data_IF_469603654122
#
_entry.id   IF_469603654122
#
_cell.length_a   1.000
_cell.length_b   1.000
_cell.length_c   1.000
_cell.angle_alpha   90.00
_cell.angle_beta   90.00
_cell.angle_gamma   90.00
#
_symmetry.space_group_name_H-M   'P 1'
#
loop_
_entity.id
_entity.type
_entity.pdbx_description
1 polymer ?
#
# COMPACT_ATOMS: atom_id res chain seq x y z
N UNK A 1 26.19 53.48 -5.95
CA UNK A 1 24.84 52.96 -6.40
C UNK A 1 24.35 52.12 -5.32
N UNK A 2 23.61 52.83 -5.09
CA UNK A 2 22.83 51.52 -3.92
C UNK A 2 21.54 51.01 -4.47
N UNK A 3 21.12 49.79 -4.53
CA UNK A 3 19.84 49.11 -5.41
C UNK A 3 19.24 48.82 -4.26
N UNK A 4 17.71 49.95 -3.85
CA UNK A 4 16.62 49.41 -2.80
C UNK A 4 15.86 48.25 -3.80
N UNK A 5 16.02 47.48 -2.72
CA UNK A 5 14.80 46.21 -3.23
C UNK A 5 13.51 46.56 -2.18
N UNK A 6 12.41 47.08 -3.21
CA UNK A 6 11.14 47.38 -2.49
C UNK A 6 10.37 45.53 -2.59
N UNK A 7 9.98 45.61 -1.14
CA UNK A 7 9.08 44.45 -1.34
C UNK A 7 7.91 44.78 -1.95
N UNK A 8 7.35 43.93 -2.89
CA UNK A 8 5.89 43.74 -3.94
C UNK A 8 5.09 43.57 -2.79
N UNK A 9 3.96 44.11 -1.71
CA UNK A 9 3.16 43.33 -1.36
C UNK A 9 2.20 43.08 -2.54
N UNK A 10 2.04 41.68 -2.56
CA UNK A 10 0.55 41.13 -3.01
C UNK A 10 -0.44 40.82 -1.99
N UNK A 11 -1.25 41.62 -1.63
CA UNK A 11 -2.50 41.94 -1.07
C UNK A 11 -3.20 40.86 -1.82
N UNK A 12 -3.42 39.58 -1.82
CA UNK A 12 -4.95 39.56 -2.59
C UNK A 12 -5.07 38.56 -1.27
N UNK A 13 -6.34 39.09 -0.07
CA UNK A 13 -7.17 38.17 0.33
C UNK A 13 -7.95 37.27 -0.44
N UNK A 14 -8.09 36.63 -0.78
CA UNK A 14 -8.83 35.40 -0.96
C UNK A 14 -8.98 34.89 0.63
N UNK A 15 -10.45 35.24 0.91
CA UNK A 15 -11.18 33.90 1.76
C UNK A 15 -11.11 33.15 0.53
N UNK A 16 -10.32 32.07 0.62
CA UNK A 16 -10.10 30.40 0.55
C UNK A 16 -11.06 29.92 1.73
N UNK A 17 -12.80 29.91 1.42
CA UNK A 17 -13.33 28.73 2.32
C UNK A 17 -12.31 27.75 1.84
N UNK A 18 -11.91 27.21 2.88
CA UNK A 18 -10.91 25.90 2.85
C UNK A 18 -11.82 24.94 2.70
N UNK A 19 -12.48 24.16 1.53
CA UNK A 19 -13.16 22.89 1.36
C UNK A 19 -12.41 21.94 2.11
N UNK A 20 -12.67 21.41 3.22
CA UNK A 20 -11.81 20.38 3.63
C UNK A 20 -11.78 18.71 2.56
N UNK A 21 -12.10 19.30 1.53
CA UNK A 21 -12.48 18.11 0.63
C UNK A 21 -10.79 17.24 0.50
N UNK A 22 -11.15 15.54 0.41
CA UNK A 22 -10.31 14.76 0.15
C UNK A 22 -9.71 14.16 -1.27
N UNK A 23 -9.06 14.39 -1.43
CA UNK A 23 -8.65 13.39 -3.04
C UNK A 23 -7.70 11.91 -2.88
N UNK A 24 -8.24 11.12 -3.29
CA UNK A 24 -7.55 9.82 -2.66
C UNK A 24 -7.37 9.34 -4.20
N UNK A 25 -6.25 8.91 -4.11
CA UNK A 25 -5.38 8.18 -5.56
C UNK A 25 -5.58 6.84 -5.48
N UNK A 26 -6.72 6.09 -6.53
CA UNK A 26 -6.80 4.78 -6.67
C UNK A 26 -5.99 3.98 -7.11
N UNK A 27 -5.58 2.63 -6.06
CA UNK A 27 -5.14 2.37 -7.05
C UNK A 27 -5.93 0.75 -7.32
N UNK A 28 -5.27 0.52 -8.60
CA UNK A 28 -5.87 -0.33 -9.96
C UNK A 28 -4.90 -0.59 -10.92
N UNK A 29 -5.13 -1.79 -11.62
CA UNK A 29 -4.73 -2.30 -12.60
C UNK A 29 -5.52 -2.19 -14.20
N UNK A 30 -5.84 -1.01 -14.25
CA UNK A 30 -6.93 -0.59 -15.21
C UNK A 30 -7.76 -1.49 -15.77
N UNK A 31 -8.00 -2.58 -14.59
CA UNK A 31 -9.39 -3.21 -14.86
C UNK A 31 -10.02 -3.21 -13.79
N UNK A 32 -9.32 -3.79 -12.80
CA UNK A 32 -9.97 -3.44 -11.03
C UNK A 32 -9.90 -3.17 -10.33
N UNK A 33 -10.58 -1.94 -9.12
CA UNK A 33 -10.14 -1.50 -8.09
C UNK A 33 -9.38 -2.65 -7.08
N UNK A 34 -8.33 -2.14 -6.49
CA UNK A 34 -7.89 -2.91 -5.51
C UNK A 34 -8.25 -2.84 -4.11
N UNK A 35 -8.16 -3.35 -3.16
CA UNK A 35 -9.09 -3.54 -1.56
C UNK A 35 -7.61 -2.24 -1.00
N UNK A 36 -6.44 -2.49 -1.68
CA UNK A 36 -6.02 -1.21 -0.84
C UNK A 36 -6.22 0.53 -0.71
N UNK A 37 -7.41 0.65 -1.91
CA UNK A 37 -7.63 1.55 -2.43
C UNK A 37 -9.23 1.82 -1.40
N UNK A 38 -9.70 0.83 -0.83
CA UNK A 38 -11.07 0.79 0.02
C UNK A 38 -10.64 1.03 1.55
N UNK A 39 -9.15 0.47 1.79
CA UNK A 39 -8.99 0.76 2.70
C UNK A 39 -8.24 2.39 2.86
N UNK A 40 -8.09 2.91 1.90
CA UNK A 40 -7.49 3.87 1.95
C UNK A 40 -8.62 5.13 1.82
N UNK A 41 -10.03 5.00 1.29
CA UNK A 41 -10.92 5.56 1.69
C UNK A 41 -11.55 5.54 3.08
N UNK A 42 -11.40 3.94 3.95
CA UNK A 42 -11.78 4.43 5.63
C UNK A 42 -11.12 5.64 5.86
N UNK A 43 -9.45 5.39 5.88
CA UNK A 43 -8.84 6.60 6.33
C UNK A 43 -9.28 7.90 6.04
N UNK A 44 -9.45 7.92 4.81
CA UNK A 44 -10.28 9.09 4.63
C UNK A 44 -11.42 10.06 4.84
N UNK A 45 -12.39 8.74 5.19
CA UNK A 45 -13.71 9.08 6.25
C UNK A 45 -13.59 9.66 7.82
N UNK A 46 -11.79 8.92 8.31
CA UNK A 46 -11.68 9.77 9.80
C UNK A 46 -11.21 10.91 9.82
N UNK A 47 -10.76 11.54 8.37
CA UNK A 47 -10.11 12.86 8.12
C UNK A 47 -11.38 14.01 8.08
N UNK A 48 -12.39 13.59 7.31
CA UNK A 48 -13.39 14.69 6.45
C UNK A 48 -14.64 13.81 6.11
N UNK A 49 -15.73 14.44 5.55
CA UNK A 49 -16.91 13.79 4.87
C UNK A 49 -16.85 13.94 3.15
N UNK A 50 -16.08 15.35 2.84
CA UNK A 50 -16.05 14.95 1.34
C UNK A 50 -15.08 14.65 0.54
N UNK A 51 -14.99 13.16 -0.10
CA UNK A 51 -13.84 12.60 -0.64
C UNK A 51 -14.56 12.32 -1.84
N UNK A 52 -13.70 12.88 -2.85
CA UNK A 52 -13.23 12.37 -4.31
C UNK A 52 -12.24 11.46 -5.00
N UNK A 53 -12.85 10.37 -5.37
CA UNK A 53 -11.68 9.69 -6.37
C UNK A 53 -10.88 9.62 -7.36
N UNK A 54 -9.59 9.64 -7.85
CA UNK A 54 -8.89 10.25 -9.11
C UNK A 54 -8.67 8.55 -9.16
N UNK A 55 -8.76 8.51 -10.09
CA UNK A 55 -8.86 7.30 -11.27
C UNK A 55 -8.07 7.62 -12.62
N UNK A 56 -6.26 7.47 -12.65
CA UNK A 56 -5.43 7.73 -13.66
C UNK A 56 -5.42 6.48 -14.46
N UNK A 57 -5.82 6.55 -16.12
CA UNK A 57 -4.89 4.99 -16.45
C UNK A 57 -5.89 5.15 -17.62
N UNK A 58 -5.34 3.84 -18.34
CA UNK A 58 -6.01 3.84 -19.86
C UNK A 58 -7.51 2.80 -19.87
N UNK A 59 -8.53 2.49 -20.85
CA UNK A 59 -9.65 2.03 -20.67
C UNK A 59 -9.89 1.42 -19.48
N UNK A 60 -9.97 2.47 -18.60
CA UNK A 60 -10.27 1.96 -16.96
C UNK A 60 -11.60 2.90 -16.43
N UNK A 61 -12.77 2.89 -17.60
CA UNK A 61 -14.00 2.73 -16.82
C UNK A 61 -14.53 1.55 -16.34
N UNK A 62 -14.27 0.34 -15.92
CA UNK A 62 -14.85 -0.69 -15.38
C UNK A 62 -14.64 -0.20 -13.64
N UNK A 63 -13.37 0.06 -13.56
CA UNK A 63 -12.50 0.77 -11.95
C UNK A 63 -13.18 2.14 -11.56
N UNK A 64 -13.85 2.64 -12.63
CA UNK A 64 -14.32 3.97 -12.14
C UNK A 64 -15.80 3.65 -12.05
N UNK A 65 -16.43 2.29 -12.46
CA UNK A 65 -17.62 2.09 -12.27
C UNK A 65 -17.61 1.42 -10.67
N UNK A 66 -16.81 0.74 -10.05
CA UNK A 66 -16.30 0.09 -9.33
C UNK A 66 -15.79 1.01 -7.93
N UNK A 67 -14.95 2.05 -8.05
CA UNK A 67 -15.10 3.05 -7.48
C UNK A 67 -16.27 3.95 -6.95
N UNK A 68 -16.78 4.25 -7.87
CA UNK A 68 -18.37 5.05 -7.95
C UNK A 68 -19.04 4.37 -6.88
N UNK A 69 -18.81 2.91 -6.37
CA UNK A 69 -19.95 2.32 -5.42
C UNK A 69 -19.27 1.62 -4.17
N UNK A 70 -17.68 2.47 -4.00
CA UNK A 70 -17.54 2.67 -2.75
C UNK A 70 -18.28 3.62 -1.51
N UNK A 71 -18.33 3.33 -0.83
CA UNK A 71 -19.21 4.14 0.04
C UNK A 71 -18.71 5.15 0.82
N UNK A 72 -19.19 6.63 0.78
CA UNK A 72 -18.61 7.89 1.18
C UNK A 72 -17.67 8.68 0.62
N UNK A 73 -17.34 7.94 -0.83
CA UNK A 73 -17.82 8.74 -2.34
C UNK A 73 -18.36 9.45 -2.89
N UNK A 74 -17.94 10.97 -2.87
CA UNK A 74 -19.03 12.38 -3.79
C UNK A 74 -18.63 11.88 -5.19
N UNK A 75 -17.54 11.60 -5.50
CA UNK A 75 -17.31 11.96 -7.09
C UNK A 75 -15.87 10.91 -7.68
N UNK A 76 -15.90 10.59 -8.60
CA UNK A 76 -15.38 10.07 -9.25
C UNK A 76 -14.83 10.95 -10.46
N UNK A 77 -13.35 10.81 -10.66
CA UNK A 77 -12.99 11.52 -11.52
C UNK A 77 -11.61 10.58 -12.52
N UNK A 78 -11.79 10.46 -13.37
CA UNK A 78 -11.43 9.33 -14.41
C UNK A 78 -10.43 10.55 -15.50
N UNK A 79 -9.24 10.11 -15.36
CA UNK A 79 -8.59 10.69 -16.30
C UNK A 79 -8.03 9.33 -17.28
N UNK A 80 -8.84 9.17 -18.38
CA UNK A 80 -8.89 8.25 -19.10
C UNK A 80 -7.57 8.67 -20.14
N UNK A 81 -6.70 8.41 -20.36
CA UNK A 81 -5.73 8.22 -21.56
C UNK A 81 -4.78 7.20 -21.35
N UNK A 82 -3.81 7.26 -23.00
CA UNK A 82 -2.59 6.45 -22.95
C UNK A 82 -1.42 6.96 -22.27
N UNK A 83 -1.60 8.17 -22.23
CA UNK A 83 0.16 8.22 -20.85
C UNK A 83 0.12 8.11 -19.64
N UNK A 84 -1.49 7.50 -19.12
CA UNK A 84 -1.33 7.38 -17.94
C UNK A 84 -1.57 5.49 -17.70
N UNK A 85 -1.65 4.63 -19.23
CA UNK A 85 -1.58 3.37 -19.04
C UNK A 85 -0.91 2.46 -18.03
N UNK A 86 0.21 3.06 -18.08
CA UNK A 86 1.46 2.28 -17.08
C UNK A 86 1.35 2.96 -15.72
N UNK A 87 0.75 4.03 -14.99
CA UNK A 87 0.42 5.42 -14.33
C UNK A 87 1.79 5.40 -13.57
N UNK A 88 3.08 5.91 -14.96
CA UNK A 88 4.04 6.40 -14.28
C UNK A 88 4.03 7.52 -13.50
N UNK A 89 5.10 7.73 -12.48
CA UNK A 89 4.69 8.98 -11.68
C UNK A 89 5.29 10.29 -12.13
N UNK A 90 5.77 10.13 -13.89
CA UNK A 90 6.04 11.67 -14.12
C UNK A 90 4.67 12.47 -15.19
N UNK A 91 4.49 11.10 -15.47
CA UNK A 91 2.75 11.54 -15.76
C UNK A 91 1.40 11.77 -15.04
N UNK A 92 1.03 10.49 -13.94
CA UNK A 92 0.60 10.88 -12.80
C UNK A 92 0.60 11.89 -11.91
N UNK A 93 2.07 12.17 -11.22
CA UNK A 93 1.71 13.58 -10.27
C UNK A 93 1.44 14.71 -10.95
N UNK A 94 1.93 16.01 -12.48
CA UNK A 94 1.09 16.57 -12.76
C UNK A 94 0.01 16.53 -12.84
N UNK A 95 -1.00 15.57 -13.00
CA UNK A 95 -1.82 15.06 -13.37
C UNK A 95 -3.08 15.45 -11.98
N UNK A 96 -2.43 14.58 -10.55
CA UNK A 96 -2.94 15.47 -9.65
C UNK A 96 -2.42 16.26 -8.98
N UNK A 97 -1.41 17.07 -9.15
CA UNK A 97 -1.48 18.47 -8.59
C UNK A 97 -2.35 19.27 -9.24
N UNK A 98 -2.79 19.24 -10.59
CA UNK A 98 -3.79 20.09 -11.18
C UNK A 98 -5.22 19.94 -10.43
N UNK A 99 -5.56 18.42 -10.73
CA UNK A 99 -6.76 17.98 -9.79
C UNK A 99 -7.16 18.27 -8.59
N UNK A 100 -5.90 18.45 -7.71
CA UNK A 100 -6.06 18.46 -6.48
C UNK A 100 -5.69 20.13 -5.59
N UNK A 101 -6.18 21.03 -6.75
CA UNK A 101 -5.87 22.47 -6.17
C UNK A 101 -7.20 22.95 -5.39
N UNK A 102 -8.41 21.83 -5.46
CA UNK A 102 -9.45 22.29 -4.71
C UNK A 102 -8.84 21.39 -2.76
N UNK A 103 -8.41 20.76 -3.28
CA UNK A 103 -8.29 19.54 -1.67
C UNK A 103 -7.25 19.95 -0.94
N UNK A 104 -7.46 19.56 0.31
CA UNK A 104 -6.68 20.29 1.56
C UNK A 104 -5.97 18.65 1.27
N UNK A 105 -6.62 17.59 1.19
CA UNK A 105 -5.56 16.16 1.30
C UNK A 105 -5.87 15.77 0.39
N UNK A 106 -4.65 14.85 0.34
CA UNK A 106 -3.85 13.77 -0.92
C UNK A 106 -3.70 12.53 -0.44
N UNK A 107 -4.60 11.55 -0.40
CA UNK A 107 -4.39 10.14 0.20
C UNK A 107 -3.89 9.16 -1.09
N UNK A 108 -2.82 8.12 -0.53
CA UNK A 108 -3.12 7.08 -1.50
C UNK A 108 -2.25 5.72 -0.27
N UNK A 109 -2.94 4.42 -1.27
CA UNK A 109 -2.35 3.38 -0.08
C UNK A 109 -0.83 3.40 -0.25
N UNK A 110 -0.16 2.83 1.16
CA UNK A 110 1.54 2.79 1.17
C UNK A 110 1.78 1.31 0.63
N UNK A 111 1.06 1.20 -0.88
CA UNK A 111 1.77 0.14 -1.93
C UNK A 111 2.77 0.58 -2.79
N UNK A 112 3.57 0.04 -3.50
CA UNK A 112 4.69 0.45 -3.96
C UNK A 112 4.55 1.74 -4.91
N UNK A 113 2.99 1.34 -5.35
CA UNK A 113 2.72 2.63 -6.25
C UNK A 113 2.65 4.25 -5.79
N UNK A 114 1.92 3.67 -4.53
CA UNK A 114 1.33 5.04 -3.64
C UNK A 114 2.80 5.57 -3.13
N UNK A 115 4.00 4.75 -2.80
CA UNK A 115 5.27 5.68 -2.24
C UNK A 115 5.59 5.86 -3.27
N UNK A 116 6.22 5.29 -4.30
CA UNK A 116 6.64 6.39 -5.78
C UNK A 116 6.04 7.44 -6.05
N UNK A 117 4.37 7.88 -6.05
CA UNK A 117 3.79 8.76 -6.77
C UNK A 117 3.62 10.07 -5.46
N UNK A 118 3.44 9.70 -4.24
CA UNK A 118 3.38 10.99 -3.11
C UNK A 118 4.35 11.68 -2.89
N UNK A 119 5.44 11.14 -2.73
CA UNK A 119 7.13 12.07 -2.30
C UNK A 119 7.00 12.92 -3.76
N UNK A 120 6.92 12.41 -4.70
CA UNK A 120 6.72 13.17 -6.17
C UNK A 120 5.57 14.42 -5.82
N UNK A 121 4.32 14.22 -6.10
CA UNK A 121 3.42 15.05 -5.76
C UNK A 121 3.89 15.81 -4.64
N UNK A 122 4.51 15.70 -3.36
CA UNK A 122 4.70 16.18 -2.22
C UNK A 122 5.70 17.10 -2.70
N UNK A 123 6.60 17.16 -3.56
CA UNK A 123 7.59 17.89 -3.70
C UNK A 123 6.88 19.10 -4.91
N UNK A 124 5.86 18.50 -5.60
CA UNK A 124 5.54 19.34 -6.77
C UNK A 124 4.98 20.48 -6.20
N UNK A 125 4.29 20.29 -4.74
CA UNK A 125 3.27 20.99 -4.02
C UNK A 125 3.74 22.18 -3.15
N UNK A 126 5.35 21.38 -2.69
CA UNK A 126 6.44 22.13 -2.10
C UNK A 126 5.87 22.27 -0.01
N UNK A 127 5.16 20.83 -0.23
CA UNK A 127 4.84 20.61 0.79
C UNK A 127 5.79 18.87 1.62
N UNK A 128 5.68 18.41 2.92
CA UNK A 128 5.84 17.20 3.44
C UNK A 128 4.59 16.45 3.70
N UNK A 129 5.77 15.12 3.03
CA UNK A 129 4.29 13.93 3.02
C UNK A 129 4.24 13.31 4.87
N UNK A 130 3.47 12.95 5.00
CA UNK A 130 3.18 11.82 5.82
C UNK A 130 3.14 10.61 5.73
N UNK A 131 4.43 9.84 5.57
CA UNK A 131 3.96 8.64 5.20
C UNK A 131 3.72 7.60 5.98
N UNK A 132 2.82 6.18 5.91
CA UNK A 132 2.61 5.15 5.93
C UNK A 132 1.32 4.88 7.47
N UNK A 133 0.60 6.11 7.40
CA UNK A 133 -0.30 6.29 8.90
C UNK A 133 -0.79 4.94 9.27
N UNK A 134 -1.61 4.72 10.14
CA UNK A 134 -1.95 3.66 11.28
C UNK A 134 -3.17 4.04 11.83
N UNK A 135 -3.37 5.61 12.01
CA UNK A 135 -4.82 6.37 12.92
C UNK A 135 -4.31 7.47 12.16
N UNK A 136 -5.48 8.29 12.42
CA UNK A 136 -5.77 9.48 12.45
C UNK A 136 -6.37 10.17 13.53
N UNK A 137 -6.13 11.10 14.32
CA UNK A 137 -6.07 11.84 15.47
C UNK A 137 -7.03 13.03 15.22
N UNK A 138 -6.83 13.73 14.36
CA UNK A 138 -7.85 14.87 13.34
C UNK A 138 -6.85 15.59 12.09
N UNK A 139 -7.60 16.29 11.80
CA UNK A 139 -7.29 16.88 10.55
C UNK A 139 -5.81 16.90 10.10
N UNK A 140 -5.36 17.38 11.51
CA UNK A 140 -3.42 17.58 11.13
C UNK A 140 -2.79 17.06 12.02
N UNK A 141 -3.10 15.63 12.82
CA UNK A 141 -2.51 14.69 13.11
C UNK A 141 -2.57 13.46 13.09
N UNK A 142 -1.42 12.73 13.30
CA UNK A 142 -1.52 11.72 12.61
C UNK A 142 -0.40 10.59 13.56
N UNK A 143 -1.31 9.11 13.75
CA UNK A 143 0.46 8.00 14.24
C UNK A 143 0.86 7.48 13.11
N UNK A 144 2.08 7.32 13.09
CA UNK A 144 2.75 6.41 11.94
C UNK A 144 3.93 5.47 12.47
N UNK A 145 4.49 4.73 12.06
CA UNK A 145 4.67 3.46 12.80
C UNK A 145 7.06 4.15 12.25
N UNK A 146 7.76 4.29 12.86
CA UNK A 146 9.22 4.48 12.32
C UNK A 146 9.71 3.26 13.16
N UNK A 147 11.31 3.80 12.99
CA UNK A 147 12.44 2.34 12.87
C UNK A 147 12.36 1.02 13.11
N UNK A 148 11.17 0.64 11.74
CA UNK A 148 10.79 -0.39 11.01
C UNK A 148 9.24 -0.66 12.17
N UNK A 149 8.59 0.42 12.79
CA UNK A 149 7.17 -0.56 13.76
C UNK A 149 8.04 -0.64 15.25
N UNK A 150 9.03 -0.36 15.49
CA UNK A 150 9.24 -0.66 17.11
C UNK A 150 9.20 0.49 17.89
N UNK A 151 8.78 1.71 17.11
CA UNK A 151 8.11 3.23 17.74
C UNK A 151 7.18 3.52 17.02
N UNK A 152 5.93 4.11 17.43
CA UNK A 152 5.12 4.94 17.01
C UNK A 152 5.03 6.35 17.71
N UNK A 153 5.08 7.00 16.33
CA UNK A 153 5.30 8.19 16.10
C UNK A 153 3.86 9.15 15.68
N UNK A 154 3.49 10.02 16.97
CA UNK A 154 2.59 10.69 16.73
C UNK A 154 3.02 12.13 15.78
N UNK A 155 2.46 12.57 14.23
CA UNK A 155 3.22 13.62 13.81
C UNK A 155 1.94 14.39 13.39
N UNK A 156 2.13 16.21 13.70
CA UNK A 156 1.10 16.84 13.28
C UNK A 156 2.27 17.79 11.98
N UNK A 157 1.06 17.73 10.97
CA UNK A 157 1.58 19.17 9.62
C UNK A 157 0.44 20.34 9.75
N UNK A 158 1.13 21.23 9.48
CA UNK A 158 0.48 22.58 9.62
C UNK A 158 0.94 22.97 8.28
N UNK A 159 1.26 22.42 6.85
CA UNK A 159 1.11 22.41 6.19
C UNK A 159 -0.20 22.97 5.28
N UNK A 160 -0.69 23.70 4.16
CA UNK A 160 -1.93 23.59 4.05
C UNK A 160 -2.59 22.69 3.04
N UNK A 161 -1.77 21.56 2.50
CA UNK A 161 -2.58 20.76 1.68
C UNK A 161 -1.48 18.70 2.56
N UNK A 162 -2.22 18.59 2.90
CA UNK A 162 -1.19 17.28 2.89
C UNK A 162 -1.65 16.22 2.09
N UNK A 163 -0.33 15.25 2.01
CA UNK A 163 0.49 14.53 1.28
C UNK A 163 0.76 13.28 2.29
N UNK A 164 -0.70 12.00 2.01
CA UNK A 164 -0.23 10.77 3.35
C UNK A 164 -0.46 9.83 2.46
N UNK A 165 0.27 8.81 2.47
CA UNK A 165 0.42 7.44 2.50
C UNK A 165 -0.66 6.35 3.56
N UNK A 166 -1.38 5.85 3.23
CA UNK A 166 -2.05 5.02 3.95
C UNK A 166 -1.03 3.55 4.18
N UNK A 167 -1.53 3.01 5.41
CA UNK A 167 -0.83 1.83 5.77
C UNK A 167 -2.61 0.81 5.43
N UNK A 168 -2.47 -0.04 4.66
CA UNK A 168 -3.72 -0.13 4.38
C UNK A 168 -4.53 -1.76 5.33
N UNK A 169 -3.05 -2.34 5.89
CA UNK A 169 -3.58 -2.96 6.92
C UNK A 169 -3.97 -2.75 8.41
N UNK A 170 -3.63 -1.45 8.55
CA UNK A 170 -4.42 -0.74 9.93
C UNK A 170 -5.92 0.26 9.75
N UNK A 171 -6.44 0.08 8.68
CA UNK A 171 -7.96 0.54 8.08
C UNK A 171 -8.61 -0.33 7.63
N UNK A 172 -10.33 -0.36 8.02
CA UNK A 172 -10.54 -1.86 7.44
C UNK A 172 -11.36 -1.23 5.80
N UNK A 173 -11.56 -2.43 5.11
CA UNK A 173 -12.23 -1.97 3.55
C UNK A 173 -13.35 -1.20 3.64
N UNK A 174 -13.41 0.00 3.41
CA UNK A 174 -15.04 0.59 2.80
C UNK A 174 -16.04 -0.27 1.79
N UNK A 175 -17.33 -0.04 3.03
CA UNK A 175 -18.27 -0.59 1.81
C UNK A 175 -18.60 -0.56 0.68
N UNK A 176 -18.99 -1.28 -0.42
CA UNK A 176 -19.27 -1.01 -1.52
C UNK A 176 -20.81 -0.86 -2.26
N UNK A 177 -21.12 -0.06 -1.23
CA UNK A 177 -22.91 0.32 -1.31
C UNK A 177 -23.04 1.88 -1.75
N UNK A 178 -21.90 2.78 -2.17
CA UNK A 178 -22.45 3.59 -3.04
C UNK A 178 -22.86 4.26 -4.12
N UNK A 179 -23.06 5.36 -4.73
CA UNK A 179 -23.39 6.21 -6.02
C UNK A 179 -22.83 7.14 -5.86
N UNK A 180 -21.50 7.21 -6.62
CA UNK A 180 -21.04 8.48 -6.89
C UNK A 180 -20.83 8.84 -8.34
N UNK A 181 -21.00 10.14 -8.31
CA UNK A 181 -20.76 10.59 -9.96
C UNK A 181 -19.53 10.14 -10.08
N UNK A 182 -19.41 10.07 -11.29
CA UNK A 182 -18.36 9.77 -12.51
C UNK A 182 -18.48 10.93 -13.65
N UNK A 183 -16.91 11.90 -13.32
CA UNK A 183 -16.58 13.06 -13.85
C UNK A 183 -15.02 12.72 -15.04
N UNK A 184 -15.15 13.16 -16.23
CA UNK A 184 -13.59 13.39 -17.14
C UNK A 184 -13.17 13.89 -16.50
N UNK A 185 -11.69 13.81 -16.24
CA UNK A 185 -10.65 15.34 -16.31
C UNK A 185 -10.25 15.20 -17.66
N UNK A 186 -9.99 16.00 -18.32
CA UNK A 186 -9.66 16.58 -19.72
C UNK A 186 -8.06 16.42 -19.82
N UNK A 187 -7.17 16.61 -18.27
CA UNK A 187 -6.11 16.52 -18.18
C UNK A 187 -5.31 15.53 -19.00
N UNK A 188 -3.80 16.02 -19.88
CA UNK A 188 -3.19 14.98 -20.31
C UNK A 188 -1.85 15.70 -20.11
N UNK A 189 -0.88 14.97 -19.48
CA UNK A 189 0.97 15.35 -18.94
C UNK A 189 1.13 14.02 -19.63
N UNK A 190 1.72 14.41 -20.65
CA UNK A 190 2.79 13.36 -21.60
C UNK A 190 4.13 14.09 -21.00
N UNK A 191 5.03 12.96 -21.23
CA UNK A 191 6.38 13.13 -20.11
C UNK A 191 7.49 12.25 -21.06
N UNK A 192 8.37 12.83 -20.99
CA UNK A 192 9.66 11.45 -21.81
C UNK A 192 10.80 11.53 -20.78
N UNK A 193 10.49 11.80 -19.35
CA UNK A 193 11.77 11.50 -18.06
C UNK A 193 12.02 10.12 -18.15
N UNK A 194 10.74 8.78 -18.41
CA UNK A 194 10.46 7.62 -18.47
C UNK A 194 10.09 7.18 -18.83
N UNK A 195 9.89 5.80 -19.51
CA UNK A 195 9.40 5.10 -20.39
C UNK A 195 9.11 3.28 -19.81
N UNK A 196 8.10 3.54 -20.38
CA UNK A 196 7.83 1.67 -19.47
C UNK A 196 8.24 0.71 -20.60
N UNK A 197 8.87 -0.21 -19.83
CA UNK A 197 9.61 -1.12 -21.04
C UNK A 197 9.00 -2.66 -20.75
N UNK A 198 8.95 -2.83 -19.65
CA UNK A 198 8.20 -4.24 -19.85
C UNK A 198 8.01 -4.59 -18.03
N UNK A 199 7.35 -5.55 -18.06
CA UNK A 199 6.83 -6.26 -16.83
C UNK A 199 6.51 -7.43 -16.92
N UNK A 200 7.09 -8.40 -15.51
CA UNK A 200 6.87 -9.45 -15.22
C UNK A 200 5.97 -9.64 -14.10
N UNK A 201 4.91 -10.26 -14.58
CA UNK A 201 3.13 -10.64 -13.35
C UNK A 201 3.63 -11.95 -13.07
N UNK A 202 3.57 -12.41 -11.98
CA UNK A 202 3.13 -13.77 -11.63
C UNK A 202 1.63 -14.03 -11.66
N UNK A 203 1.61 -14.98 -12.43
CA UNK A 203 -0.11 -15.21 -12.28
C UNK A 203 -0.04 -16.36 -11.12
N UNK A 204 -0.60 -16.21 -10.25
CA UNK A 204 -1.06 -17.03 -9.21
C UNK A 204 -3.11 -17.40 -8.97
N UNK A 205 -3.35 -18.61 -9.24
CA UNK A 205 -4.69 -18.35 -8.57
C UNK A 205 -4.94 -18.61 -7.02
N UNK A 206 -4.24 -18.17 -6.14
CA UNK A 206 -3.78 -18.13 -4.79
C UNK A 206 -4.47 -16.52 -4.42
N UNK A 207 -5.21 -16.27 -3.36
CA UNK A 207 -5.36 -14.93 -2.93
C UNK A 207 -4.15 -14.08 -3.08
N UNK A 208 -4.24 -12.53 -3.49
CA UNK A 208 -3.18 -11.69 -3.46
C UNK A 208 -2.03 -11.91 -1.51
N UNK A 209 -1.33 -11.91 -1.66
CA UNK A 209 -0.73 -11.70 -0.24
C UNK A 209 -1.25 -10.26 1.00
N UNK A 210 -1.12 -8.67 0.03
CA UNK A 210 -2.32 -8.32 0.88
C UNK A 210 -3.86 -8.40 1.40
N UNK A 211 -4.20 -9.32 0.60
CA UNK A 211 -5.47 -9.10 0.91
C UNK A 211 -6.01 -10.94 1.82
N UNK A 212 -4.79 -11.26 1.86
CA UNK A 212 -5.11 -12.77 1.95
C UNK A 212 -5.20 -13.10 3.86
N UNK A 213 -6.36 -13.71 3.83
CA UNK A 213 -6.58 -14.42 5.65
C UNK A 213 -5.99 -15.28 6.38
N UNK A 214 -5.19 -16.14 5.33
CA UNK A 214 -4.02 -16.58 5.70
C UNK A 214 -3.04 -16.95 4.93
N UNK A 215 -1.46 -17.06 5.39
CA UNK A 215 -0.46 -16.47 4.76
C UNK A 215 0.91 -17.68 4.86
N UNK A 216 1.04 -18.43 4.50
CA UNK A 216 2.42 -19.42 4.73
C UNK A 216 3.78 -19.00 4.07
N UNK A 217 4.56 -18.76 4.73
CA UNK A 217 6.12 -18.01 4.56
C UNK A 217 6.90 -18.75 4.62
N UNK A 218 8.31 -18.62 2.61
CA UNK A 218 9.30 -19.12 3.13
C UNK A 218 10.68 -18.51 3.38
N UNK A 219 11.23 -18.96 4.04
CA UNK A 219 12.61 -18.34 4.11
C UNK A 219 13.37 -19.09 3.79
N UNK A 220 14.96 -18.62 4.19
CA UNK A 220 16.16 -19.11 3.46
C UNK A 220 16.01 -20.70 3.92
N UNK A 221 15.75 -20.83 4.72
CA UNK A 221 15.67 -22.51 5.49
C UNK A 221 15.16 -23.25 4.64
N UNK A 222 14.00 -22.84 3.61
CA UNK A 222 14.06 -23.86 2.40
C UNK A 222 14.86 -24.14 1.89
N UNK A 223 16.08 -23.71 1.70
CA UNK A 223 17.26 -24.61 0.84
C UNK A 223 17.43 -23.71 -0.47
N UNK A 224 16.02 -24.17 -1.48
CA UNK A 224 15.75 -24.22 -2.50
C UNK A 224 14.82 -23.63 -2.91
N UNK A 225 14.65 -23.10 -4.36
CA UNK A 225 13.14 -22.94 -4.40
C UNK A 225 12.18 -23.95 -5.04
N UNK A 226 12.85 -24.88 -5.53
CA UNK A 226 11.81 -26.60 -5.31
C UNK A 226 11.57 -27.12 -4.67
N UNK A 227 12.09 -26.65 -3.37
CA UNK A 227 11.12 -26.94 -2.51
C UNK A 227 10.04 -26.05 -1.65
N UNK A 228 9.68 -24.97 -1.94
CA UNK A 228 8.62 -24.31 -1.94
C UNK A 228 7.68 -24.89 -2.73
N UNK A 229 7.44 -25.96 -3.10
CA UNK A 229 6.21 -26.95 -3.47
C UNK A 229 5.49 -27.52 -2.34
N UNK A 230 6.52 -28.03 -0.70
CA UNK A 230 5.96 -27.96 0.08
C UNK A 230 5.20 -26.94 1.17
N UNK A 231 5.15 -25.63 0.67
CA UNK A 231 4.32 -24.96 1.12
C UNK A 231 3.53 -24.73 0.50
N UNK A 232 3.50 -24.68 -0.86
CA UNK A 232 2.15 -24.93 -2.15
C UNK A 232 1.14 -25.87 -1.73
N UNK A 233 1.72 -27.24 -1.48
CA UNK A 233 0.62 -28.01 -0.82
C UNK A 233 0.08 -27.66 0.52
N UNK A 234 0.57 -27.29 1.37
CA UNK A 234 -0.32 -26.89 2.42
C UNK A 234 -1.06 -25.73 2.26
N UNK A 235 -0.51 -24.43 1.50
CA UNK A 235 -1.28 -23.43 1.14
C UNK A 235 -2.61 -23.97 0.43
N UNK A 236 -2.34 -25.03 -0.50
CA UNK A 236 -3.58 -25.28 -1.05
C UNK A 236 -4.84 -25.90 -0.30
N UNK A 237 -4.23 -26.86 0.92
CA UNK A 237 -5.25 -27.02 1.93
C UNK A 237 -5.74 -25.89 2.77
N UNK A 238 -5.19 -24.73 2.74
CA UNK A 238 -5.26 -24.18 3.51
C UNK A 238 -6.11 -22.61 3.08
N UNK A 239 -6.32 -22.96 1.70
CA UNK A 239 -6.66 -21.64 0.82
C UNK A 239 -5.43 -20.53 1.17
N UNK A 240 -4.34 -21.08 1.32
CA UNK A 240 -3.86 -19.62 1.84
C UNK A 240 -2.66 -18.95 1.04
N UNK A 241 -2.48 -17.56 0.96
CA UNK A 241 -1.47 -17.13 -0.29
C UNK A 241 -0.19 -17.39 0.35
N UNK A 242 0.90 -16.90 -0.33
CA UNK A 242 2.23 -17.70 -0.14
C UNK A 242 3.54 -16.60 -0.36
N UNK A 243 4.26 -16.29 0.81
CA UNK A 243 5.13 -15.57 0.92
C UNK A 243 6.23 -15.74 1.10
N UNK A 244 7.36 -14.71 0.69
CA UNK A 244 8.40 -15.39 1.24
C UNK A 244 9.51 -14.02 2.18
N UNK A 245 10.23 -14.84 2.78
CA UNK A 245 11.84 -13.83 3.45
C UNK A 245 11.92 -13.36 2.01
N UNK A 246 12.95 -11.64 2.54
CA UNK A 246 14.10 -11.17 1.51
C UNK A 246 14.76 -12.20 1.09
N UNK A 247 15.47 -12.91 1.95
CA UNK A 247 16.77 -13.56 1.57
C UNK A 247 16.42 -15.08 0.69
N UNK A 248 15.20 -14.99 0.72
CA UNK A 248 14.62 -16.18 -0.31
C UNK A 248 14.70 -15.87 -1.40
N UNK A 249 14.10 -14.59 -1.83
CA UNK A 249 13.54 -14.15 -3.23
C UNK A 249 14.89 -13.28 -3.64
N UNK A 250 15.99 -12.78 -2.81
CA UNK A 250 17.36 -12.76 -3.39
C UNK A 250 18.16 -13.77 -4.11
N UNK A 251 17.88 -14.94 -2.96
CA UNK A 251 18.44 -16.47 -3.51
C UNK A 251 17.88 -17.16 -4.51
N UNK A 252 16.78 -16.08 -5.37
CA UNK A 252 16.06 -16.31 -6.42
C UNK A 252 15.05 -17.91 -6.39
N UNK A 253 14.70 -18.01 -5.00
CA UNK A 253 13.91 -19.41 -5.11
C UNK A 253 12.29 -18.69 -5.23
N UNK A 254 11.94 -18.04 -5.09
CA UNK A 254 10.40 -17.40 -5.47
C UNK A 254 10.83 -15.58 -5.99
N UNK A 255 9.91 -15.36 -7.05
CA UNK A 255 9.43 -13.88 -8.00
C UNK A 255 9.46 -13.16 -6.48
N UNK A 256 10.27 -11.91 -6.73
CA UNK A 256 9.68 -10.75 -5.53
C UNK A 256 7.94 -10.44 -5.27
N UNK A 257 7.42 -10.40 -6.24
CA UNK A 257 5.86 -10.77 -5.53
C UNK A 257 5.17 -11.31 -4.36
N UNK A 258 6.39 -12.36 -3.90
CA UNK A 258 6.37 -13.12 -2.93
C UNK A 258 6.61 -12.37 -1.33
N UNK A 259 7.61 -11.77 -1.91
CA UNK A 259 8.34 -10.40 -0.41
C UNK A 259 7.32 -10.15 0.72
N UNK A 260 7.17 -10.43 1.63
CA UNK A 260 6.97 -9.92 2.94
C UNK A 260 7.90 -9.03 3.78
N UNK A 261 7.78 -8.00 3.94
CA UNK A 261 8.58 -7.80 4.70
C UNK A 261 8.58 -5.55 4.54
N UNK A 262 9.59 -5.04 5.35
CA UNK A 262 9.97 -3.31 4.86
C UNK A 262 9.54 -3.05 3.59
N UNK A 263 10.46 -3.83 2.90
CA UNK A 263 10.61 -3.62 0.93
C UNK A 263 9.89 -4.34 0.53
N UNK A 264 9.24 -5.33 1.07
CA UNK A 264 7.95 -5.73 0.42
C UNK A 264 6.77 -5.47 0.68
N UNK A 265 5.77 -6.62 0.25
CA UNK A 265 4.12 -6.43 1.23
C UNK A 265 4.28 -6.41 2.51
N UNK A 266 3.51 -5.27 3.30
CA UNK A 266 3.15 -5.36 4.69
C UNK A 266 1.45 -6.26 4.76
N UNK A 267 1.54 -7.09 5.41
CA UNK A 267 0.40 -8.01 5.73
C UNK A 267 0.04 -8.20 7.04
N UNK A 268 -1.11 -8.43 7.17
CA UNK A 268 -1.95 -8.93 8.60
C UNK A 268 -2.89 -9.81 8.70
N UNK A 269 -2.41 -11.21 8.02
CA UNK A 269 -4.05 -12.00 8.11
C UNK A 269 -3.99 -12.50 9.48
N UNK A 270 -5.22 -13.47 9.78
CA UNK A 270 -5.81 -13.56 10.58
C UNK A 270 -4.65 -14.90 11.22
N UNK A 271 -3.86 -16.13 10.41
CA UNK A 271 -3.07 -16.32 10.30
C UNK A 271 -1.73 -16.32 9.14
N UNK A 272 -0.36 -16.01 10.43
CA UNK A 272 0.99 -16.36 8.98
C UNK A 272 1.37 -17.59 9.83
N UNK A 273 1.89 -18.44 8.82
CA UNK A 273 2.79 -19.26 9.02
C UNK A 273 4.44 -19.16 8.49
N UNK A 274 5.17 -19.20 9.71
CA UNK A 274 6.30 -18.36 9.29
C UNK A 274 7.55 -19.72 9.04
N UNK A 275 8.21 -20.48 8.18
CA UNK A 275 8.53 -21.43 7.47
C UNK A 275 10.17 -21.28 7.63
N UNK A 276 11.16 -21.67 8.28
CA UNK A 276 12.38 -21.54 8.13
C UNK A 276 12.85 -19.79 7.42
N UNK A 277 12.18 -18.90 8.81
CA UNK A 277 12.27 -17.30 8.51
C UNK A 277 12.89 -17.51 10.02
N UNK A 278 14.47 -16.53 9.79
CA UNK A 278 15.02 -16.08 11.33
C UNK A 278 14.44 -14.97 12.21
N UNK A 279 13.29 -14.29 11.19
CA UNK A 279 12.92 -13.33 12.37
C UNK A 279 13.99 -11.89 12.28
N UNK A 280 14.58 -11.52 11.27
CA UNK A 280 15.16 -10.21 11.02
C UNK A 280 13.94 -9.40 10.84
N UNK A 281 14.05 -8.03 11.61
CA UNK A 281 13.67 -6.70 12.12
C UNK A 281 12.83 -6.62 10.49
N UNK A 282 13.62 -6.59 9.12
CA UNK A 282 13.09 -6.10 8.27
C UNK A 282 11.96 -6.59 7.73
N UNK A 283 11.83 -8.23 7.86
CA UNK A 283 10.36 -9.57 7.70
C UNK A 283 9.53 -9.11 9.01
N UNK A 284 10.09 -9.37 10.34
CA UNK A 284 9.15 -8.67 11.61
C UNK A 284 8.21 -7.23 10.86
N UNK A 285 8.62 -6.10 10.48
CA UNK A 285 8.29 -4.87 10.06
C UNK A 285 6.89 -5.01 9.23
N UNK A 286 6.86 -6.25 8.13
CA UNK A 286 6.21 -6.58 7.28
C UNK A 286 4.79 -7.68 7.52
N UNK A 287 4.92 -8.16 8.86
CA UNK A 287 3.70 -9.56 9.21
C UNK A 287 3.62 -9.42 10.58
N UNK A 288 4.11 -8.98 11.65
CA UNK A 288 3.74 -8.66 13.39
C UNK A 288 2.55 -8.27 13.40
N UNK A 289 2.39 -7.60 12.78
CA UNK A 289 0.16 -7.39 12.89
C UNK A 289 -0.56 -8.40 12.56
N UNK A 290 -0.14 -9.29 11.92
CA UNK A 290 -1.02 -10.59 11.92
C UNK A 290 -1.60 -10.92 13.45
N UNK A 291 -3.19 -11.75 13.21
CA UNK A 291 -3.68 -12.15 14.60
C UNK A 291 -2.91 -12.69 15.30
N UNK A 292 -2.64 -14.19 14.56
CA UNK A 292 -1.90 -15.10 14.98
C UNK A 292 -0.43 -15.65 14.07
N UNK A 293 0.45 -15.82 14.83
CA UNK A 293 1.84 -16.12 14.09
C UNK A 293 2.15 -17.74 14.30
N UNK A 294 2.51 -18.75 14.00
CA UNK A 294 3.10 -19.62 13.96
C UNK A 294 4.66 -19.70 13.17
N UNK A 295 5.64 -20.04 14.08
CA UNK A 295 6.97 -20.32 13.33
C UNK A 295 7.32 -21.64 13.31
N UNK A 296 8.31 -22.36 12.75
CA UNK A 296 8.86 -23.61 12.52
C UNK A 296 10.18 -22.89 11.68
N UNK A 297 11.00 -23.92 12.61
CA UNK A 297 12.40 -23.16 12.62
C UNK A 297 13.44 -24.48 13.78
N UNK A 298 14.38 -24.72 12.59
CA UNK A 298 15.61 -25.65 13.88
C UNK A 298 16.50 -24.69 14.75
N UNK A 299 16.30 -23.59 14.93
CA UNK A 299 17.13 -22.88 15.59
C UNK A 299 16.43 -22.41 16.50
N UNK A 300 16.81 -22.94 17.68
CA UNK A 300 15.52 -22.48 19.14
C UNK A 300 15.92 -21.21 18.77
N UNK A 301 16.74 -20.35 19.14
CA UNK A 301 17.42 -18.93 19.42
C UNK A 301 16.89 -18.51 17.78
N UNK A 302 16.40 -18.38 16.99
CA UNK A 302 15.72 -17.59 15.58
C UNK A 302 14.69 -16.67 16.63
N UNK A 303 14.70 -15.48 15.64
CA UNK A 303 14.40 -14.06 16.39
C UNK A 303 12.58 -14.16 16.26
N UNK A 304 12.36 -14.96 14.90
CA UNK A 304 10.83 -14.92 15.02
C UNK A 304 10.05 -15.96 16.45
N UNK A 305 10.39 -16.59 16.93
CA UNK A 305 9.98 -17.32 18.15
C UNK A 305 9.50 -16.08 18.96
N UNK A 306 10.22 -14.86 19.40
CA UNK A 306 9.93 -13.67 20.11
C UNK A 306 8.81 -13.16 19.60
N UNK A 307 8.04 -13.28 18.41
CA UNK A 307 6.67 -12.61 18.04
C UNK A 307 6.17 -13.92 18.06
N UNK A 308 6.48 -15.08 17.73
CA UNK A 308 5.40 -16.24 17.24
C UNK A 308 4.38 -16.24 19.02
N UNK A 309 3.12 -16.61 17.99
CA UNK A 309 1.84 -17.35 19.40
C UNK A 309 2.29 -18.57 19.55
N UNK A 310 2.71 -19.75 18.31
CA UNK A 310 3.22 -20.89 18.20
C UNK A 310 4.36 -21.21 17.88
N UNK A 311 5.06 -21.66 18.49
CA UNK A 311 6.59 -21.85 17.75
C UNK A 311 6.61 -23.78 17.97
N UNK A 312 7.56 -24.57 16.90
CA UNK A 312 7.39 -25.36 16.72
C UNK A 312 9.41 -25.40 16.43
N UNK A 313 9.81 -26.00 17.37
CA UNK A 313 11.47 -26.36 17.14
C UNK A 313 11.68 -27.79 16.45
N UNK A 314 11.69 -27.70 14.47
CA UNK A 314 11.93 -29.23 14.32
C UNK A 314 12.24 -28.86 13.03
N UNK A 315 12.59 -29.74 11.77
CA UNK A 315 12.99 -30.10 10.57
C UNK A 315 11.58 -29.20 9.93
N UNK A 316 11.58 -28.56 8.81
CA UNK A 316 10.42 -28.52 8.33
C UNK A 316 10.45 -29.14 7.01
N UNK A 317 11.55 -29.64 6.52
CA UNK A 317 11.48 -30.91 5.76
C UNK A 317 10.46 -32.39 6.19
N UNK A 318 10.33 -32.03 7.35
CA UNK A 318 9.71 -33.32 8.03
C UNK A 318 8.50 -32.75 8.44
N UNK A 319 8.06 -32.05 9.19
CA UNK A 319 7.01 -31.13 9.66
C UNK A 319 5.71 -30.80 8.88
N UNK A 320 6.39 -30.53 7.60
CA UNK A 320 5.50 -29.89 6.56
C UNK A 320 4.38 -31.12 5.91
N UNK A 321 5.13 -32.09 5.45
CA UNK A 321 4.16 -33.22 4.87
C UNK A 321 3.16 -34.10 5.62
N UNK A 322 4.14 -33.64 7.38
CA UNK A 322 2.97 -34.24 8.31
C UNK A 322 1.89 -33.25 8.59
N UNK A 323 2.10 -31.67 8.58
CA UNK A 323 1.15 -31.01 8.15
C UNK A 323 0.35 -30.77 7.00
N UNK A 324 0.53 -31.07 6.21
CA UNK A 324 -0.09 -31.28 5.04
C UNK A 324 -0.89 -32.62 4.97
N UNK A 325 -0.77 -34.11 5.99
CA UNK A 325 -1.59 -35.08 6.18
C UNK A 325 -2.80 -34.77 7.08
N UNK A 326 -2.22 -34.16 8.15
CA UNK A 326 -3.36 -33.86 9.06
C UNK A 326 -4.30 -32.67 8.88
N UNK A 327 -3.96 -31.66 7.44
CA UNK A 327 -5.18 -30.44 6.94
C UNK A 327 -6.01 -31.87 6.49
#
# INVERSE_FOLDING_TARGET
MSINYAPKQKSSNRNLEYFMTTLVIADHDNKLLRSATLNTVTAAKEIGEDIEILIAGKDCKSVAQDAARVSGISKVIVADHMCYEHQLPESVAPLVTQVAQTHSYILAAATTTGKNLLPRIAALLDVAQISDIVEVLNGDTFVRPIYAGNAMATVQSSDPVKVITVRTTAFSEAEVTGNATIESADYIFEQNLSVFVSEKLSRSERPELTAASIIISGGRGMQDGENFVLLEKVADKLGAAIGASRAAVDAGFVPNDYQVGQTGKIVAPDLYIAVGISGAIQHLAGMKDSKVIVAINKDEEAPIFQVADYGLVANLFEVLPELEEAL
#
